data_IF_715054573317
#
_entry.id   IF_715054573317
#
_cell.length_a   1.000
_cell.length_b   1.000
_cell.length_c   1.000
_cell.angle_alpha   90.00
_cell.angle_beta   90.00
_cell.angle_gamma   90.00
#
_symmetry.space_group_name_H-M   'P 1'
#
loop_
_entity.id
_entity.type
_entity.pdbx_description
1 polymer ?
#
# COMPACT_ATOMS: atom_id res chain seq x y z
N UNK A 1 -14.51 14.68 5.25
CA UNK A 1 -14.25 13.22 4.82
C UNK A 1 -13.83 13.43 3.77
N UNK A 2 -12.73 12.49 3.33
CA UNK A 2 -11.48 12.16 2.13
C UNK A 2 -12.57 11.29 1.38
N UNK A 3 -14.09 11.59 1.01
CA UNK A 3 -14.75 10.81 0.16
C UNK A 3 -15.37 11.89 -0.89
N UNK A 4 -14.12 11.89 -2.26
CA UNK A 4 -14.44 12.73 -3.56
C UNK A 4 -15.45 12.11 -3.80
N UNK A 5 -16.02 13.18 -4.29
CA UNK A 5 -17.24 12.16 -5.45
C UNK A 5 -16.46 12.38 -7.35
N UNK A 6 -16.25 11.56 -7.79
CA UNK A 6 -15.63 11.77 -9.13
C UNK A 6 -17.02 11.85 -10.02
N UNK A 7 -16.31 12.05 -11.79
CA UNK A 7 -17.18 12.85 -12.78
C UNK A 7 -17.75 11.67 -12.70
N UNK A 8 -18.24 10.51 -12.65
CA UNK A 8 -19.36 9.33 -12.94
C UNK A 8 -20.08 8.88 -11.75
N UNK A 9 -20.01 10.02 -10.47
CA UNK A 9 -21.02 9.99 -9.38
C UNK A 9 -20.42 8.84 -8.59
N UNK A 10 -19.53 7.83 -8.72
CA UNK A 10 -18.98 7.16 -7.96
C UNK A 10 -18.26 8.21 -6.77
N UNK A 11 -17.61 7.77 -5.36
CA UNK A 11 -17.20 8.56 -4.59
C UNK A 11 -15.57 7.45 -4.12
N UNK A 12 -14.76 8.45 -3.75
CA UNK A 12 -13.50 7.44 -3.43
C UNK A 12 -12.40 8.34 -2.48
N UNK A 13 -11.80 7.47 -1.84
CA UNK A 13 -10.96 8.19 -0.54
C UNK A 13 -9.57 8.84 -1.82
N UNK A 14 -9.62 9.85 -1.10
CA UNK A 14 -8.84 11.01 -1.42
C UNK A 14 -7.57 10.76 -0.69
N UNK A 15 -6.21 11.55 -0.72
CA UNK A 15 -5.27 12.10 0.21
C UNK A 15 -4.82 13.40 -0.49
N UNK A 16 -4.46 14.65 0.49
CA UNK A 16 -4.39 15.57 0.21
C UNK A 16 -3.01 16.45 0.79
N UNK A 17 -1.67 16.40 0.42
CA UNK A 17 -0.68 17.23 1.21
C UNK A 17 -1.22 18.36 2.65
N UNK A 18 -1.86 19.19 1.18
CA UNK A 18 -2.30 20.49 2.12
C UNK A 18 -3.12 20.17 2.67
N UNK A 19 -3.83 19.53 2.80
CA UNK A 19 -5.00 19.36 3.86
C UNK A 19 -4.38 18.49 4.91
N UNK A 20 -3.18 17.37 5.04
CA UNK A 20 -3.03 16.66 5.70
C UNK A 20 -2.11 17.96 6.78
N UNK A 21 -1.07 18.36 5.69
CA UNK A 21 -0.07 19.93 6.80
C UNK A 21 -1.10 20.25 6.87
N UNK A 22 -1.96 21.05 7.04
CA UNK A 22 -2.95 21.86 7.37
C UNK A 22 -4.01 21.22 8.73
N UNK A 23 -3.47 19.93 9.57
CA UNK A 23 -4.23 19.23 10.41
C UNK A 23 -3.42 19.44 11.33
N UNK A 24 -3.83 20.49 12.58
CA UNK A 24 -3.25 20.49 13.82
C UNK A 24 -3.88 18.89 14.54
N UNK A 25 -2.24 18.03 14.91
CA UNK A 25 -2.48 16.96 15.56
C UNK A 25 -3.21 17.08 17.05
N UNK A 26 -2.65 17.81 17.60
CA UNK A 26 -2.88 18.68 19.03
C UNK A 26 -4.57 18.28 19.16
N UNK A 27 -5.56 18.59 18.24
CA UNK A 27 -7.04 18.86 18.23
C UNK A 27 -7.87 17.57 17.59
N UNK A 28 -6.72 16.57 17.62
CA UNK A 28 -7.48 15.43 16.82
C UNK A 28 -7.38 15.31 15.23
N UNK A 29 -7.16 13.93 14.94
CA UNK A 29 -7.39 13.66 13.57
C UNK A 29 -8.61 12.97 12.89
N UNK A 30 -9.09 13.84 11.99
CA UNK A 30 -10.42 13.49 11.34
C UNK A 30 -10.32 13.17 10.24
N UNK A 31 -10.29 11.71 10.07
CA UNK A 31 -9.12 11.48 8.48
C UNK A 31 -10.27 9.72 8.33
N UNK A 32 -11.45 9.49 7.06
CA UNK A 32 -11.60 8.21 7.25
C UNK A 32 -10.88 7.10 7.26
N UNK A 33 -10.67 6.39 8.34
CA UNK A 33 -10.02 4.94 8.68
C UNK A 33 -9.22 5.34 9.65
N UNK A 34 -8.87 6.26 9.86
CA UNK A 34 -7.99 6.46 11.47
C UNK A 34 -9.16 7.33 12.21
N UNK A 35 -10.12 7.68 11.99
CA UNK A 35 -10.92 8.70 13.07
C UNK A 35 -11.48 7.13 14.12
N UNK A 36 -11.71 6.50 13.64
CA UNK A 36 -12.51 5.06 14.42
C UNK A 36 -11.36 4.61 15.78
N UNK A 37 -9.86 5.27 15.07
CA UNK A 37 -8.31 4.52 15.86
C UNK A 37 -8.10 4.94 17.02
N UNK A 38 -8.49 6.43 17.27
CA UNK A 38 -8.35 6.85 18.73
C UNK A 38 -9.08 7.89 19.30
N UNK A 39 -9.04 7.70 20.10
CA UNK A 39 -9.26 9.31 21.36
C UNK A 39 -8.44 10.37 20.94
N UNK A 40 -8.81 11.90 21.00
CA UNK A 40 -8.09 12.69 21.45
C UNK A 40 -6.33 12.77 21.94
N UNK A 41 -6.37 12.40 23.27
CA UNK A 41 -5.59 12.00 24.24
C UNK A 41 -4.97 10.67 24.17
N UNK A 42 -5.55 9.55 23.74
CA UNK A 42 -4.48 8.62 23.33
C UNK A 42 -3.58 8.93 22.37
N UNK A 43 -4.22 9.66 20.75
CA UNK A 43 -3.18 10.78 20.18
C UNK A 43 -2.39 11.20 20.35
N UNK A 44 -2.27 12.26 20.97
CA UNK A 44 -1.48 13.04 21.82
C UNK A 44 -0.28 12.04 22.74
N UNK A 45 -0.62 11.10 23.49
CA UNK A 45 0.16 10.09 23.98
C UNK A 45 0.84 9.69 23.38
N UNK A 46 0.26 8.76 22.10
CA UNK A 46 1.34 8.14 21.01
C UNK A 46 1.72 9.38 20.36
N UNK A 47 1.76 10.48 20.26
CA UNK A 47 2.39 11.39 19.58
C UNK A 47 3.58 11.83 19.89
N UNK A 48 3.37 11.89 21.62
CA UNK A 48 4.49 12.42 22.64
C UNK A 48 5.56 10.77 22.74
N UNK A 49 5.38 9.86 22.67
CA UNK A 49 5.67 8.18 22.41
C UNK A 49 6.68 8.11 21.40
N UNK A 50 6.70 8.68 20.24
CA UNK A 50 7.28 8.96 18.97
C UNK A 50 7.87 10.18 18.86
N UNK A 51 7.95 11.34 19.59
CA UNK A 51 8.43 12.49 19.65
C UNK A 51 9.92 12.08 18.93
N UNK A 52 10.78 11.41 19.84
CA UNK A 52 12.13 11.35 19.91
C UNK A 52 12.25 9.79 18.87
N UNK A 53 11.43 9.33 18.25
CA UNK A 53 11.61 8.50 16.79
C UNK A 53 11.81 9.32 15.95
N UNK A 54 13.10 8.89 15.53
CA UNK A 54 13.36 9.04 13.84
C UNK A 54 13.34 8.27 13.13
N UNK A 55 13.74 8.17 11.85
CA UNK A 55 13.73 6.90 11.05
C UNK A 55 15.02 6.09 11.47
N UNK A 56 15.88 5.96 11.52
CA UNK A 56 16.86 5.12 12.15
C UNK A 56 16.53 4.39 13.16
N UNK A 57 15.83 5.46 14.39
CA UNK A 57 15.47 4.40 15.63
C UNK A 57 14.05 3.58 15.32
N UNK A 58 13.27 4.16 14.11
CA UNK A 58 12.23 3.24 13.89
C UNK A 58 12.64 2.18 13.03
N UNK A 59 13.95 2.11 12.55
CA UNK A 59 14.39 0.73 11.76
C UNK A 59 15.12 -0.01 12.61
N UNK A 60 15.48 0.58 14.07
CA UNK A 60 16.30 -0.54 14.76
C UNK A 60 14.78 -0.99 15.73
N UNK A 61 13.81 -0.34 15.65
CA UNK A 61 12.99 -0.92 16.10
C UNK A 61 11.87 -2.23 15.13
N UNK A 62 11.88 -1.74 14.21
CA UNK A 62 11.79 -2.85 13.30
C UNK A 62 12.43 -4.08 13.23
N UNK A 63 13.95 -3.60 12.91
CA UNK A 63 15.10 -4.93 13.27
C UNK A 63 15.20 -5.73 14.28
N UNK A 64 14.87 -5.33 15.57
CA UNK A 64 14.43 -5.78 16.57
C UNK A 64 13.48 -6.91 16.33
N UNK A 65 12.22 -6.33 15.76
CA UNK A 65 10.81 -7.03 15.88
C UNK A 65 11.31 -8.06 14.38
N UNK A 66 11.99 -7.65 13.61
CA UNK A 66 11.87 -8.69 12.09
C UNK A 66 13.05 -10.28 13.00
N UNK A 67 14.07 -9.74 13.25
CA UNK A 67 14.72 -10.83 14.15
C UNK A 67 14.35 -11.82 14.97
N UNK A 68 13.23 -11.24 15.78
CA UNK A 68 13.29 -12.21 16.27
C UNK A 68 12.01 -12.91 15.58
N UNK A 69 10.98 -12.35 15.19
CA UNK A 69 9.63 -13.11 14.59
C UNK A 69 9.84 -13.94 13.29
N UNK A 70 10.98 -13.47 12.40
CA UNK A 70 10.95 -14.01 10.86
C UNK A 70 12.00 -15.42 11.37
N UNK A 71 12.73 -16.20 12.16
CA UNK A 71 13.37 -17.16 12.47
C UNK A 71 11.77 -18.16 12.87
N UNK A 72 10.62 -17.40 13.93
CA UNK A 72 9.88 -18.80 14.16
C UNK A 72 8.89 -18.90 13.38
N UNK A 73 8.86 -17.91 12.21
CA UNK A 73 8.11 -17.82 10.83
C UNK A 73 8.48 -19.05 9.94
N UNK A 74 9.80 -19.00 10.06
CA UNK A 74 10.43 -19.56 8.95
C UNK A 74 10.15 -21.21 9.60
N UNK A 75 10.59 -21.68 10.99
CA UNK A 75 10.44 -22.92 11.85
C UNK A 75 8.68 -23.14 11.63
N UNK A 76 7.87 -22.59 11.82
CA UNK A 76 6.22 -22.68 11.42
C UNK A 76 6.28 -22.57 9.94
N UNK A 77 6.71 -22.77 9.05
CA UNK A 77 6.51 -22.89 7.41
C UNK A 77 5.62 -21.14 6.83
N UNK A 78 5.63 -20.58 8.15
CA UNK A 78 4.93 -19.09 7.53
C UNK A 78 5.88 -18.37 6.68
N UNK A 79 4.99 -17.65 5.78
CA UNK A 79 5.82 -16.39 4.72
C UNK A 79 4.95 -14.94 5.90
N UNK A 80 6.04 -14.06 5.80
CA UNK A 80 5.65 -12.95 6.29
C UNK A 80 5.76 -11.89 5.36
N UNK A 81 4.50 -11.38 5.25
CA UNK A 81 4.60 -10.45 3.82
C UNK A 81 4.28 -8.82 4.68
N UNK A 82 5.38 -7.89 4.68
CA UNK A 82 5.02 -6.03 5.50
C UNK A 82 4.90 -5.63 4.06
N UNK A 83 3.35 -4.87 4.75
CA UNK A 83 2.90 -4.10 3.67
C UNK A 83 3.84 -2.64 3.77
N UNK A 84 3.81 -1.84 2.34
CA UNK A 84 4.69 -0.94 2.19
C UNK A 84 3.44 0.14 3.33
N UNK A 85 4.23 1.36 3.84
CA UNK A 85 3.52 2.86 4.14
C UNK A 85 2.71 3.28 3.05
N UNK A 86 1.22 4.09 3.36
CA UNK A 86 0.35 4.44 2.35
C UNK A 86 -0.42 5.70 3.41
N UNK A 87 -0.25 7.20 3.01
CA UNK A 87 1.20 7.44 1.55
C UNK A 87 2.49 6.84 1.83
N UNK A 88 3.28 6.37 0.94
CA UNK A 88 4.79 6.08 0.93
C UNK A 88 5.83 7.59 1.52
N UNK A 89 4.94 8.01 2.40
CA UNK A 89 5.91 9.03 2.90
C UNK A 89 5.72 9.56 4.28
N UNK A 90 6.50 10.57 4.71
CA UNK A 90 6.95 10.80 6.35
C UNK A 90 5.29 11.78 6.49
N UNK A 91 4.17 11.61 7.22
CA UNK A 91 3.01 12.75 7.76
C UNK A 91 3.10 13.08 9.07
N UNK A 92 2.89 14.07 9.31
CA UNK A 92 2.84 14.57 10.72
C UNK A 92 3.83 14.82 11.93
N UNK A 93 4.79 14.92 11.40
CA UNK A 93 6.58 14.91 11.54
C UNK A 93 6.90 13.13 11.92
N UNK A 94 5.85 12.43 11.78
CA UNK A 94 6.40 11.21 12.05
C UNK A 94 6.87 10.55 10.88
N UNK A 95 8.34 9.39 11.35
CA UNK A 95 8.93 8.84 10.11
C UNK A 95 8.04 7.90 9.47
N UNK A 96 8.24 7.61 8.19
CA UNK A 96 7.65 6.51 7.31
C UNK A 96 8.89 5.57 6.98
N UNK A 97 9.19 3.89 6.87
CA UNK A 97 10.42 3.51 6.44
C UNK A 97 10.03 2.12 5.11
N UNK A 98 8.71 2.09 4.99
CA UNK A 98 8.61 1.53 4.51
C UNK A 98 7.91 2.07 2.78
N UNK A 99 8.50 2.53 2.31
CA UNK A 99 8.05 3.56 1.45
C UNK A 99 9.01 3.37 -0.45
N UNK A 100 10.02 2.78 0.02
CA UNK A 100 10.66 3.11 -1.37
C UNK A 100 11.15 1.88 -1.68
N UNK A 101 12.08 1.66 -2.99
CA UNK A 101 12.80 0.74 -3.12
C UNK A 101 13.77 0.14 -2.31
N UNK A 102 14.45 1.13 -1.71
CA UNK A 102 15.87 1.22 -0.87
C UNK A 102 15.20 0.88 0.30
N UNK A 103 14.25 1.30 0.79
CA UNK A 103 13.54 0.62 2.47
C UNK A 103 13.28 -0.88 2.02
N UNK A 104 12.42 -1.02 1.23
CA UNK A 104 12.36 -2.46 0.83
C UNK A 104 12.94 -3.52 0.67
N UNK A 105 14.48 -2.81 0.18
CA UNK A 105 15.72 -3.78 0.18
C UNK A 105 16.48 -3.69 1.51
N UNK A 106 16.12 -2.75 2.10
CA UNK A 106 17.12 -2.52 3.60
C UNK A 106 15.95 -3.76 4.52
N UNK A 107 14.47 -3.67 4.46
CA UNK A 107 14.04 -4.29 5.37
C UNK A 107 13.81 -5.92 5.03
N UNK A 108 14.24 -6.30 3.79
CA UNK A 108 14.96 -7.48 3.28
C UNK A 108 16.13 -8.06 3.77
N UNK A 109 17.12 -7.19 4.02
CA UNK A 109 18.22 -7.93 4.69
C UNK A 109 18.36 -7.60 5.74
N UNK A 110 17.56 -7.16 6.91
CA UNK A 110 17.40 -6.90 8.23
C UNK A 110 17.79 -8.74 8.70
N UNK A 111 16.84 -9.73 7.85
CA UNK A 111 17.16 -11.18 8.21
C UNK A 111 16.67 -11.76 6.85
N UNK A 112 17.98 -12.33 6.14
CA UNK A 112 18.08 -12.73 4.58
C UNK A 112 17.20 -14.35 4.91
N UNK A 113 16.07 -14.49 4.57
CA UNK A 113 15.53 -15.54 4.91
C UNK A 113 13.94 -15.15 3.77
N UNK A 114 13.57 -16.67 3.42
CA UNK A 114 12.54 -16.86 2.73
C UNK A 114 11.20 -16.42 2.89
N UNK A 115 11.38 -16.20 4.62
CA UNK A 115 9.97 -16.26 5.68
C UNK A 115 10.29 -14.87 5.83
N UNK A 116 10.95 -14.06 5.77
CA UNK A 116 10.40 -12.55 5.52
C UNK A 116 10.75 -11.92 3.88
N UNK A 117 9.52 -11.46 3.63
CA UNK A 117 9.14 -10.78 2.21
C UNK A 117 7.97 -9.98 2.56
N UNK A 118 7.56 -9.29 1.50
CA UNK A 118 6.87 -8.01 0.71
C UNK A 118 5.47 -8.67 0.58
N UNK A 119 4.55 -7.71 1.24
CA UNK A 119 3.22 -7.22 0.19
C UNK A 119 3.62 -5.96 -0.37
N UNK A 120 3.71 -6.33 -1.59
CA UNK A 120 4.18 -5.34 -2.45
C UNK A 120 2.38 -5.22 -2.66
N UNK A 121 2.27 -4.02 -2.16
CA UNK A 121 1.17 -2.99 -2.89
C UNK A 121 1.38 -1.73 -3.86
N UNK A 122 1.11 -1.84 -4.44
CA UNK A 122 1.00 -0.86 -6.29
C UNK A 122 0.25 0.00 -5.79
N UNK A 123 -0.97 0.28 -4.90
CA UNK A 123 -1.42 1.33 -4.80
C UNK A 123 -0.69 2.76 -3.94
N UNK A 124 -0.19 1.67 -2.97
CA UNK A 124 0.41 2.40 -1.60
C UNK A 124 1.76 3.19 -2.38
N UNK A 125 2.70 1.52 -2.95
CA UNK A 125 4.03 2.39 -3.38
C UNK A 125 3.49 3.16 -4.56
N UNK A 126 2.75 2.93 -5.54
CA UNK A 126 2.60 3.92 -6.49
C UNK A 126 2.16 5.51 -6.33
N UNK A 127 1.31 5.42 -4.91
CA UNK A 127 1.43 7.36 -4.57
C UNK A 127 2.58 7.59 -4.26
N UNK A 128 3.89 7.17 -4.08
CA UNK A 128 4.94 7.60 -4.83
C UNK A 128 5.30 8.09 -5.60
N UNK A 129 5.36 9.55 -6.44
CA UNK A 129 5.47 9.67 -8.10
C UNK A 129 7.20 9.58 -8.35
N UNK A 130 7.95 8.79 -7.47
CA UNK A 130 9.47 8.30 -8.21
C UNK A 130 9.25 6.31 -8.00
N UNK A 131 8.19 6.36 -7.45
CA UNK A 131 8.57 4.80 -7.52
C UNK A 131 8.11 4.16 -8.81
N UNK A 132 8.58 2.75 -9.30
CA UNK A 132 8.00 1.95 -10.59
C UNK A 132 7.56 0.51 -10.02
N UNK A 133 6.35 1.00 -9.70
CA UNK A 133 5.94 -0.75 -9.36
C UNK A 133 6.35 -1.19 -10.26
N UNK A 134 5.99 -1.95 -11.68
CA UNK A 134 6.82 -2.61 -12.46
C UNK A 134 8.03 -3.11 -11.98
N UNK A 135 8.93 -1.83 -12.30
CA UNK A 135 10.09 -2.72 -11.49
C UNK A 135 10.40 -3.01 -10.45
N UNK A 136 9.36 -2.50 -9.31
CA UNK A 136 9.91 -2.92 -7.70
C UNK A 136 8.98 -4.40 -8.29
N UNK A 137 8.30 -5.34 -8.65
CA UNK A 137 7.84 -6.23 -9.21
C UNK A 137 9.45 -7.45 -9.58
N UNK A 138 9.34 -6.80 -10.68
CA UNK A 138 10.78 -7.70 -11.61
C UNK A 138 11.72 -7.77 -10.58
N UNK A 139 11.85 -7.13 -9.54
CA UNK A 139 13.26 -6.80 -8.68
C UNK A 139 12.87 -7.78 -7.71
N UNK A 140 12.05 -7.86 -6.46
CA UNK A 140 11.61 -8.80 -5.68
C UNK A 140 11.02 -9.71 -5.85
N UNK A 141 10.50 -9.79 -6.69
CA UNK A 141 9.59 -11.30 -7.60
C UNK A 141 10.88 -11.93 -7.64
N UNK A 142 11.59 -11.56 -8.62
CA UNK A 142 12.71 -12.32 -8.84
C UNK A 142 13.56 -12.75 -7.95
N UNK A 143 13.96 -12.28 -7.13
CA UNK A 143 14.55 -12.40 -5.76
C UNK A 143 13.30 -13.74 -5.05
N UNK A 144 12.17 -14.01 -5.08
CA UNK A 144 10.91 -14.57 -4.37
C UNK A 144 10.51 -14.18 -3.22
N UNK A 145 10.88 -12.79 -3.33
CA UNK A 145 10.23 -11.87 -1.75
C UNK A 145 8.90 -11.06 -1.78
N UNK A 146 8.42 -11.19 -2.73
CA UNK A 146 6.82 -11.00 -2.85
C UNK A 146 6.22 -11.99 -2.18
N UNK A 147 5.21 -11.79 -1.22
CA UNK A 147 4.63 -13.38 -0.49
C UNK A 147 3.04 -12.88 -1.09
N UNK A 148 2.79 -11.68 -1.37
CA UNK A 148 1.51 -10.98 -0.81
C UNK A 148 1.03 -9.92 -2.25
N UNK A 149 0.16 -9.41 -2.09
CA UNK A 149 -0.26 -8.83 -3.68
C UNK A 149 -1.59 -7.69 -3.68
N UNK A 150 -0.98 -6.70 -3.43
CA UNK A 150 -2.34 -6.13 -3.41
C UNK A 150 -2.35 -5.12 -5.13
N UNK A 151 -3.29 -5.36 -5.66
CA UNK A 151 -3.40 -5.13 -6.81
C UNK A 151 -4.72 -4.37 -7.27
N UNK A 152 -4.11 -2.41 -7.23
CA UNK A 152 -5.29 -1.47 -7.23
C UNK A 152 -4.43 -0.34 -7.81
N UNK A 153 -5.03 0.69 -8.28
CA UNK A 153 -4.83 1.85 -9.47
C UNK A 153 -4.78 3.05 -8.60
N UNK A 154 -3.91 4.03 -8.28
CA UNK A 154 -4.14 5.29 -8.00
C UNK A 154 -4.20 6.22 -8.68
N UNK A 155 -5.04 7.37 -8.64
CA UNK A 155 -4.21 8.79 -9.83
C UNK A 155 -3.85 9.64 -9.07
N UNK A 156 -2.49 9.78 -9.13
CA UNK A 156 -1.79 10.69 -8.41
C UNK A 156 -0.98 12.21 -9.42
N UNK A 157 -0.66 12.86 -8.74
CA UNK A 157 0.06 14.32 -9.41
C UNK A 157 1.52 14.41 -8.49
N UNK A 158 2.25 15.46 -9.15
CA UNK A 158 3.54 15.45 -8.87
C UNK A 158 4.03 15.34 -7.32
N UNK A 159 2.99 16.41 -6.57
CA UNK A 159 3.10 16.68 -5.25
C UNK A 159 2.97 15.51 -4.37
N UNK A 160 2.47 13.77 -5.34
CA UNK A 160 2.11 13.05 -4.10
C UNK A 160 0.63 13.11 -3.18
N UNK A 161 0.04 13.94 -3.87
CA UNK A 161 -1.61 13.60 -3.79
C UNK A 161 -2.34 12.95 -4.64
N UNK A 162 -3.12 12.25 -4.09
CA UNK A 162 -3.66 11.18 -4.93
C UNK A 162 -5.63 10.53 -4.52
N UNK A 163 -5.95 9.75 -5.16
CA UNK A 163 -7.22 9.43 -5.27
C UNK A 163 -7.47 7.74 -5.46
N UNK A 164 -8.10 7.17 -4.90
CA UNK A 164 -8.45 5.46 -5.27
C UNK A 164 -8.97 5.87 -6.63
N UNK A 165 -8.55 5.01 -7.41
CA UNK A 165 -9.09 4.72 -8.79
C UNK A 165 -10.22 3.50 -8.91
N UNK A 166 -10.97 3.18 -10.02
CA UNK A 166 -10.83 1.78 -10.85
C UNK A 166 -9.71 1.20 -11.06
N UNK A 167 -9.65 -0.25 -10.81
CA UNK A 167 -8.48 -0.57 -11.78
C UNK A 167 -8.19 -0.56 -12.88
N UNK A 168 -8.52 -0.36 -13.40
CA UNK A 168 -8.43 0.09 -15.19
C UNK A 168 -7.21 0.97 -15.20
N UNK A 169 -6.18 0.67 -16.03
CA UNK A 169 -4.76 1.21 -15.98
C UNK A 169 -5.23 2.80 -16.56
N UNK A 170 -5.98 3.08 -17.74
CA UNK A 170 -6.79 4.21 -18.09
C UNK A 170 -7.53 4.84 -17.10
N UNK A 171 -7.91 4.83 -15.86
CA UNK A 171 -8.49 5.22 -15.10
C UNK A 171 -7.80 6.11 -13.75
N UNK A 172 -6.44 5.39 -13.60
CA UNK A 172 -5.26 6.07 -12.52
C UNK A 172 -4.22 6.53 -13.62
N UNK A 173 -2.93 6.37 -12.66
CA UNK A 173 -2.01 6.68 -12.96
C UNK A 173 -1.12 5.06 -13.31
N UNK A 174 -0.89 4.28 -12.66
CA UNK A 174 0.07 3.06 -13.02
C UNK A 174 -0.70 2.14 -14.04
N UNK A 175 -0.01 1.36 -14.77
CA UNK A 175 0.08 0.75 -15.84
C UNK A 175 -0.02 -0.79 -14.78
N UNK A 176 -1.54 -1.43 -15.12
CA UNK A 176 -1.95 -2.28 -14.74
C UNK A 176 -1.43 -3.57 -15.06
N UNK A 177 -1.68 -3.63 -16.77
CA UNK A 177 -1.41 -4.26 -17.33
C UNK A 177 0.07 -4.64 -17.36
N UNK A 178 1.02 -3.63 -17.18
CA UNK A 178 2.81 -3.41 -16.67
C UNK A 178 2.74 -4.92 -15.80
N UNK A 179 2.14 -4.24 -14.78
CA UNK A 179 2.18 -4.62 -13.39
C UNK A 179 2.33 -6.06 -13.15
N UNK A 180 0.99 -6.63 -13.86
CA UNK A 180 0.30 -8.08 -13.72
C UNK A 180 1.36 -8.81 -14.92
N UNK A 181 2.12 -8.12 -15.84
CA UNK A 181 2.68 -9.18 -16.92
C UNK A 181 3.89 -8.80 -15.87
N UNK A 182 4.42 -8.19 -14.95
CA UNK A 182 5.53 -7.96 -14.32
C UNK A 182 5.31 -9.29 -13.34
N UNK A 183 4.49 -9.34 -12.87
CA UNK A 183 4.12 -10.41 -11.70
C UNK A 183 4.01 -12.08 -12.10
N UNK A 184 3.57 -12.23 -13.60
CA UNK A 184 3.52 -13.56 -14.38
C UNK A 184 4.89 -13.52 -14.85
N UNK A 185 5.77 -12.48 -15.40
CA UNK A 185 7.29 -12.61 -15.91
C UNK A 185 8.13 -13.39 -14.85
N UNK A 186 8.25 -13.32 -13.91
CA UNK A 186 9.11 -13.60 -12.47
C UNK A 186 7.96 -15.09 -11.94
N UNK A 187 7.11 -15.35 -12.50
CA UNK A 187 6.67 -16.57 -11.87
C UNK A 187 6.15 -16.64 -11.01
N UNK A 188 5.11 -15.36 -10.38
CA UNK A 188 4.99 -14.94 -9.30
C UNK A 188 3.51 -16.40 -9.00
N UNK A 189 3.20 -16.79 -7.74
CA UNK A 189 2.33 -17.79 -7.65
C UNK A 189 1.95 -17.59 -6.16
N UNK A 190 2.12 -16.11 -5.87
CA UNK A 190 1.29 -16.47 -4.33
C UNK A 190 -0.43 -15.86 -3.96
N UNK A 191 -0.86 -15.42 -3.17
CA UNK A 191 -2.20 -14.31 -3.66
C UNK A 191 -1.85 -13.19 -4.22
N UNK A 192 -2.97 -12.78 -4.57
CA UNK A 192 -2.87 -11.42 -5.05
C UNK A 192 -4.63 -10.99 -5.20
N UNK A 193 -4.83 -9.53 -4.37
CA UNK A 193 -6.41 -8.98 -4.29
C UNK A 193 -6.51 -7.94 -4.57
N UNK A 194 -7.74 -7.58 -5.45
CA UNK A 194 -7.85 -6.25 -5.78
C UNK A 194 -7.69 -5.01 -4.79
N UNK A 195 -7.76 -5.44 -3.63
CA UNK A 195 -7.75 -4.29 -3.25
C UNK A 195 -8.80 -2.79 -2.49
N UNK A 196 -8.71 -1.91 -2.65
CA UNK A 196 -9.65 -0.65 -2.83
C UNK A 196 -9.83 -0.15 -4.37
N UNK A 197 -11.48 -0.30 -4.34
CA UNK A 197 -12.38 0.20 -5.07
C UNK A 197 -13.20 1.90 -4.58
N UNK A 198 -13.90 2.05 -5.80
CA UNK A 198 -14.35 3.27 -5.62
C UNK A 198 -15.75 2.76 -4.80
N UNK A 199 -16.64 3.70 -4.22
CA UNK A 199 -17.99 3.28 -3.64
C UNK A 199 -19.06 3.41 -4.87
N UNK A 200 -19.37 2.78 -5.18
CA UNK A 200 -20.72 2.69 -6.79
C UNK A 200 -21.90 2.20 -5.81
N UNK A 201 -22.19 2.18 -7.12
CA UNK A 201 -24.36 1.48 -7.02
C UNK A 201 -24.77 1.69 -5.64
N UNK A 202 -24.92 2.49 -5.33
CA UNK A 202 -25.32 2.77 -3.47
C UNK A 202 -25.15 2.22 -2.61
N UNK A 203 -23.85 1.52 -2.71
CA UNK A 203 -22.80 0.71 -1.97
C UNK A 203 -22.37 1.81 -0.54
N UNK A 204 -22.40 1.03 1.01
CA UNK A 204 -22.44 1.72 1.61
C UNK A 204 -21.38 0.98 2.63
N UNK A 205 -20.95 1.46 3.95
CA UNK A 205 -19.96 0.55 5.04
C UNK A 205 -18.78 1.79 4.41
N UNK A 206 -18.25 0.77 5.14
CA UNK A 206 -16.08 1.09 4.84
C UNK A 206 -15.89 1.76 3.09
N UNK A 207 -14.89 3.09 3.17
CA UNK A 207 -14.90 3.73 1.83
C UNK A 207 -13.72 2.23 1.42
N UNK A 208 -13.37 2.24 0.12
CA UNK A 208 -12.50 1.53 -0.56
C UNK A 208 -13.26 -0.12 0.05
N UNK A 209 -14.01 -0.53 0.60
CA UNK A 209 -14.09 -2.09 1.17
C UNK A 209 -15.49 -2.35 0.46
N UNK A 210 -15.94 -1.36 -0.28
CA UNK A 210 -17.37 -2.09 -1.20
C UNK A 210 -17.10 -3.38 -1.68
N UNK A 211 -18.43 -3.90 -1.99
CA UNK A 211 -18.06 -5.40 -2.81
C UNK A 211 -18.27 -4.96 -4.06
N UNK A 212 -18.15 -4.27 -5.10
CA UNK A 212 -18.81 -3.92 -6.52
C UNK A 212 -17.25 -3.71 -7.32
N UNK A 213 -17.06 -2.66 -6.89
CA UNK A 213 -15.68 -1.98 -8.01
C UNK A 213 -14.56 -2.93 -7.75
N UNK A 214 -14.63 -3.80 -6.16
CA UNK A 214 -13.85 -4.18 -5.96
C UNK A 214 -14.03 -5.70 -6.60
N UNK A 215 -15.04 -6.36 -6.72
CA UNK A 215 -14.98 -7.61 -7.63
C UNK A 215 -15.12 -7.53 -8.71
N UNK A 216 -15.61 -6.24 -9.40
CA UNK A 216 -14.74 -5.30 -11.28
C UNK A 216 -13.37 -5.71 -11.11
N UNK A 217 -12.66 -4.55 -10.06
CA UNK A 217 -11.22 -5.05 -10.48
C UNK A 217 -10.56 -6.50 -10.63
N UNK A 218 -11.51 -7.30 -9.10
CA UNK A 218 -10.89 -8.93 -9.12
C UNK A 218 -10.70 -9.53 -10.62
N UNK A 219 -11.67 -9.32 -11.38
CA UNK A 219 -12.28 -10.08 -12.77
C UNK A 219 -11.53 -9.00 -14.21
N UNK A 220 -11.37 -8.03 -13.51
CA UNK A 220 -10.28 -7.15 -14.97
C UNK A 220 -8.95 -7.83 -14.34
N UNK A 221 -8.53 -7.62 -13.18
CA UNK A 221 -7.22 -8.34 -12.94
C UNK A 221 -6.94 -10.20 -13.58
N UNK A 222 -7.90 -10.51 -13.41
CA UNK A 222 -7.97 -12.34 -14.00
C UNK A 222 -7.86 -12.04 -15.39
N UNK A 223 -8.39 -11.18 -15.97
CA UNK A 223 -8.31 -10.93 -17.70
C UNK A 223 -7.34 -11.01 -17.80
N UNK A 224 -6.25 -9.43 -17.36
CA UNK A 224 -5.43 -9.60 -18.20
C UNK A 224 -3.83 -10.76 -17.54
N UNK A 225 -4.13 -11.10 -16.11
CA UNK A 225 -3.29 -12.42 -15.73
C UNK A 225 -3.40 -13.47 -17.04
N UNK A 226 -5.00 -14.16 -17.17
CA UNK A 226 -5.33 -15.00 -18.60
C UNK A 226 -4.28 -14.47 -19.96
N UNK A 227 -4.74 -12.96 -20.34
CA UNK A 227 -4.26 -12.40 -21.52
C UNK A 227 -2.99 -12.78 -21.32
N UNK A 228 -1.86 -12.20 -20.60
CA UNK A 228 -0.58 -12.06 -20.47
C UNK A 228 0.11 -13.88 -20.53
N UNK A 229 -0.77 -14.91 -19.94
CA UNK A 229 -0.39 -16.37 -20.09
C UNK A 229 -1.04 -16.61 -21.38
N UNK A 230 -1.38 -16.10 -22.50
CA UNK A 230 -2.07 -16.99 -23.60
C UNK A 230 -1.20 -16.64 -24.64
N UNK A 231 -0.58 -15.18 -24.42
CA UNK A 231 -0.22 -14.39 -25.31
C UNK A 231 1.13 -13.41 -25.10
N UNK A 232 1.93 -13.65 -24.13
CA UNK A 232 3.35 -13.53 -23.95
C UNK A 232 3.77 -13.83 -24.51
#
# INVERSE_FOLDING_TARGET
SLAKELPDGSTTLTFSTKEVDAIDVSKGISLPGWDQSYKVDELKSLMAEYADVGEEKMWEHLGYFIKAIVPVAKEAGIKMACHPDDPPRPIFGLPRIVKNRDDLARLLAIVDSPANGLTLCSGSLGAGPKNNVEALVREFGAAGRIHFAHLRNVKVNEAGDFEETAHKSDCGSLDMAAIVKAYHDVGYVGYARPDHGRMIWGETGKPGYGLYDRALGAVYLNGLWEAVSKFA
#
